data_IF_999152588102
#
_entry.id   IF_999152588102
#
_cell.length_a   1.000
_cell.length_b   1.000
_cell.length_c   1.000
_cell.angle_alpha   90.00
_cell.angle_beta   90.00
_cell.angle_gamma   90.00
#
_symmetry.space_group_name_H-M   'P 1'
#
loop_
_entity.id
_entity.type
_entity.pdbx_description
1 polymer ?
#
# COMPACT_ATOMS: atom_id res chain seq x y z
N UNK A 1 -8.66 -8.15 -4.88
CA UNK A 1 -9.46 -8.87 -3.25
C UNK A 1 -9.45 -7.61 -2.48
N UNK A 2 -11.28 -7.93 -1.66
CA UNK A 2 -10.88 -7.17 -0.32
C UNK A 2 -10.53 -7.80 0.61
N UNK A 3 -9.49 -6.70 1.43
CA UNK A 3 -8.69 -7.45 3.15
C UNK A 3 -9.16 -6.35 3.56
N UNK A 4 -9.50 -7.07 4.70
CA UNK A 4 -9.54 -5.88 6.32
C UNK A 4 -8.45 -6.75 7.78
N UNK A 5 -7.68 -6.32 7.59
CA UNK A 5 -6.58 -6.25 8.79
C UNK A 5 -6.52 -5.58 9.70
N UNK A 6 -6.40 -6.19 11.16
CA UNK A 6 -6.73 -5.72 12.33
C UNK A 6 -5.53 -4.59 12.67
N UNK A 7 -4.89 -4.01 14.08
CA UNK A 7 -4.06 -2.95 14.35
C UNK A 7 -3.24 -4.31 14.76
N UNK A 8 -3.13 -5.15 15.20
CA UNK A 8 -2.15 -6.47 15.69
C UNK A 8 -1.46 -7.57 14.29
N UNK A 9 -2.15 -6.80 13.12
CA UNK A 9 -1.54 -7.56 11.78
C UNK A 9 -2.40 -8.87 11.73
N UNK A 10 -3.44 -9.27 12.38
CA UNK A 10 -4.31 -10.07 12.30
C UNK A 10 -5.16 -10.08 11.13
N UNK A 11 -5.30 -10.85 9.82
CA UNK A 11 -6.74 -10.70 8.95
C UNK A 11 -7.83 -11.07 9.20
N UNK A 12 -8.66 -10.20 9.29
CA UNK A 12 -9.99 -10.11 9.80
C UNK A 12 -11.14 -10.85 9.30
N UNK A 13 -11.30 -10.31 7.36
CA UNK A 13 -11.78 -10.72 6.75
C UNK A 13 -10.81 -10.44 5.12
N UNK A 14 -11.39 -11.67 4.33
CA UNK A 14 -10.79 -11.39 3.03
C UNK A 14 -11.88 -11.78 2.04
N UNK A 15 -12.03 -11.46 1.05
CA UNK A 15 -13.19 -11.86 0.16
C UNK A 15 -12.09 -13.15 -0.60
N UNK A 16 -13.60 -13.78 -1.44
CA UNK A 16 -12.75 -15.33 -1.77
C UNK A 16 -12.23 -15.11 -3.06
N UNK A 17 -12.11 -13.88 -3.51
CA UNK A 17 -11.45 -13.60 -5.53
C UNK A 17 -9.76 -13.45 -4.77
N UNK A 18 -9.34 -13.53 -3.31
CA UNK A 18 -8.03 -13.87 -2.98
C UNK A 18 -7.28 -14.83 -3.54
N UNK A 19 -7.98 -15.93 -4.24
CA UNK A 19 -7.69 -17.19 -4.45
C UNK A 19 -7.56 -16.59 -5.92
N UNK A 20 -8.56 -16.43 -7.10
CA UNK A 20 -7.76 -15.74 -7.97
C UNK A 20 -6.76 -14.82 -8.67
N UNK A 21 -6.07 -14.14 -7.35
CA UNK A 21 -5.33 -13.43 -7.49
C UNK A 21 -3.81 -13.88 -6.78
N UNK A 22 -3.70 -14.61 -5.81
CA UNK A 22 -2.68 -14.67 -4.71
C UNK A 22 -2.45 -16.29 -5.12
N UNK A 23 -3.48 -17.14 -4.90
CA UNK A 23 -3.77 -18.83 -5.31
C UNK A 23 -4.02 -19.51 -3.88
N UNK A 24 -4.35 -18.54 -2.55
CA UNK A 24 -4.84 -18.88 -1.21
C UNK A 24 -6.27 -19.03 -1.04
N UNK A 25 -6.92 -20.08 -0.41
CA UNK A 25 -7.81 -20.58 0.15
C UNK A 25 -8.21 -19.45 1.51
N UNK A 26 -9.67 -18.31 1.44
CA UNK A 26 -9.90 -17.61 2.19
C UNK A 26 -9.78 -18.02 3.51
N UNK A 27 -9.96 -19.20 3.76
CA UNK A 27 -10.13 -20.12 5.25
C UNK A 27 -8.79 -20.05 5.88
N UNK A 28 -7.42 -20.59 5.17
CA UNK A 28 -6.28 -20.13 5.34
C UNK A 28 -5.46 -18.88 5.71
N UNK A 29 -6.39 -17.53 4.98
CA UNK A 29 -5.99 -16.74 5.22
C UNK A 29 -6.35 -15.64 6.84
N UNK A 30 -7.99 -15.85 6.79
CA UNK A 30 -8.41 -15.30 7.81
C UNK A 30 -8.05 -15.88 8.78
N UNK A 31 -7.90 -14.80 9.94
CA UNK A 31 -7.16 -15.10 11.94
C UNK A 31 -6.12 -15.59 11.62
N UNK A 32 -5.12 -15.26 10.33
CA UNK A 32 -3.71 -15.75 9.95
C UNK A 32 -3.21 -14.27 10.81
N UNK A 33 -2.08 -13.96 10.47
CA UNK A 33 -1.35 -13.25 10.48
C UNK A 33 -1.04 -12.82 9.07
N UNK A 34 -1.02 -11.63 8.68
CA UNK A 34 -0.72 -11.32 7.18
C UNK A 34 0.36 -11.01 6.90
N UNK A 35 1.83 -10.54 8.21
CA UNK A 35 3.24 -11.14 7.68
C UNK A 35 3.49 -11.88 7.24
N UNK A 36 2.75 -13.25 7.41
CA UNK A 36 2.85 -15.00 7.02
C UNK A 36 2.81 -14.34 5.12
N UNK A 37 2.01 -13.24 5.13
CA UNK A 37 1.91 -13.31 3.36
C UNK A 37 2.97 -12.57 2.92
N UNK A 38 3.34 -11.40 3.57
CA UNK A 38 3.98 -10.21 3.41
C UNK A 38 5.58 -10.30 3.46
N UNK A 39 6.51 -9.91 2.08
CA UNK A 39 7.55 -10.25 1.90
C UNK A 39 8.55 -9.89 3.13
N UNK A 40 9.27 -10.25 3.35
CA UNK A 40 9.93 -9.64 4.89
C UNK A 40 10.72 -8.44 4.57
N UNK A 41 11.26 -7.44 3.52
CA UNK A 41 11.20 -6.25 3.39
C UNK A 41 9.80 -5.32 3.45
N UNK A 42 9.10 -5.70 3.18
CA UNK A 42 7.86 -5.02 3.32
C UNK A 42 7.11 -4.67 4.52
N UNK A 43 7.60 -5.68 5.52
CA UNK A 43 6.74 -5.75 6.95
C UNK A 43 6.70 -4.55 7.43
N UNK A 44 7.71 -4.38 7.77
CA UNK A 44 8.17 -2.97 8.36
C UNK A 44 7.38 -1.72 8.06
N UNK A 45 7.48 -1.12 6.59
CA UNK A 45 6.14 -0.84 5.84
C UNK A 45 4.72 -0.85 6.20
N UNK A 46 4.35 -2.28 5.97
CA UNK A 46 3.09 -2.31 6.07
C UNK A 46 2.52 -1.96 7.54
N UNK A 47 3.50 -2.71 8.65
CA UNK A 47 2.76 -2.39 9.60
C UNK A 47 2.90 -0.58 10.44
N UNK A 48 3.92 0.31 9.66
CA UNK A 48 3.44 1.53 9.43
C UNK A 48 2.52 2.35 9.07
N UNK A 49 2.03 1.22 8.06
CA UNK A 49 0.47 1.90 7.35
C UNK A 49 -0.68 1.23 8.27
N UNK A 50 -0.31 0.49 8.81
CA UNK A 50 -1.23 -0.16 9.82
C UNK A 50 -1.27 1.01 11.59
N UNK A 51 -0.01 1.62 11.59
CA UNK A 51 -0.31 3.07 12.82
C UNK A 51 -0.86 4.61 11.80
N UNK A 52 -1.95 4.68 12.76
CA UNK A 52 -2.51 6.27 12.13
C UNK A 52 -1.61 7.17 11.58
N UNK A 53 -0.22 7.43 12.53
CA UNK A 53 0.51 8.48 12.70
C UNK A 53 1.59 8.18 11.87
N UNK A 54 1.78 7.20 10.77
CA UNK A 54 3.11 6.20 10.41
C UNK A 54 4.19 6.13 11.38
N UNK A 55 4.17 6.01 12.71
CA UNK A 55 4.90 5.20 13.48
C UNK A 55 4.73 4.85 14.67
N UNK A 56 5.09 3.40 14.52
CA UNK A 56 5.05 2.36 15.27
C UNK A 56 5.95 2.26 16.41
N UNK A 57 6.69 3.53 16.53
CA UNK A 57 7.92 3.04 17.44
C UNK A 57 7.66 4.05 18.98
N UNK A 58 6.29 5.44 18.77
CA UNK A 58 5.98 5.87 20.27
C UNK A 58 4.66 5.65 20.79
N UNK A 59 4.61 4.76 21.89
CA UNK A 59 3.68 4.69 22.51
C UNK A 59 3.88 6.16 23.41
N UNK A 60 2.60 7.11 23.14
CA UNK A 60 2.01 8.26 23.73
C UNK A 60 2.52 7.68 25.58
N UNK A 61 3.52 8.42 25.74
CA UNK A 61 4.08 8.09 27.63
C UNK A 61 2.58 8.52 28.28
N UNK A 62 1.94 7.35 28.79
CA UNK A 62 1.13 7.02 29.75
C UNK A 62 1.18 6.02 30.61
N UNK A 63 1.81 4.83 30.36
CA UNK A 63 1.51 3.61 31.49
C UNK A 63 3.09 3.70 32.21
N UNK A 64 3.57 3.07 32.76
CA UNK A 64 5.11 2.41 33.18
C UNK A 64 5.27 1.18 32.76
N UNK A 65 6.14 0.65 32.08
CA UNK A 65 6.33 -0.57 31.42
C UNK A 65 7.24 -0.91 32.46
N UNK A 66 6.94 -2.38 32.93
CA UNK A 66 8.01 -3.04 33.78
C UNK A 66 8.60 -4.26 32.62
N UNK A 67 9.80 -4.20 32.78
CA UNK A 67 10.92 -5.10 31.65
C UNK A 67 10.14 -6.59 31.15
N UNK A 68 9.56 -6.96 31.00
CA UNK A 68 8.90 -8.88 30.67
C UNK A 68 8.30 -8.94 29.31
N UNK A 69 7.54 -8.19 28.53
CA UNK A 69 7.09 -8.13 27.82
C UNK A 69 7.60 -8.21 26.47
N UNK A 70 7.83 -8.83 25.52
CA UNK A 70 7.83 -9.23 24.18
C UNK A 70 7.15 -8.50 23.30
N UNK A 71 8.45 -7.66 22.48
CA UNK A 71 8.16 -6.53 21.77
C UNK A 71 6.90 -6.26 21.10
N UNK A 72 6.33 -7.07 21.18
CA UNK A 72 5.47 -7.30 19.74
C UNK A 72 3.54 -7.42 20.36
N UNK A 73 3.40 -7.14 21.46
CA UNK A 73 2.21 -7.29 22.36
C UNK A 73 1.39 -6.08 23.00
N UNK A 74 2.33 -5.01 22.41
CA UNK A 74 1.47 -3.32 22.80
C UNK A 74 0.46 -3.00 21.43
N UNK A 75 -0.61 -3.72 21.57
CA UNK A 75 -1.74 -3.18 20.73
C UNK A 75 -2.18 -1.24 21.12
N UNK A 76 -1.86 -0.33 20.57
CA UNK A 76 -1.89 0.46 20.76
C UNK A 76 -3.59 0.71 20.67
N UNK A 77 -4.34 0.64 22.29
CA UNK A 77 -5.18 1.48 22.40
C UNK A 77 -5.65 3.02 22.17
N UNK A 78 -6.11 3.40 20.90
CA UNK A 78 -6.25 4.72 20.47
C UNK A 78 -7.71 4.87 21.28
N UNK A 79 -7.67 6.31 22.05
CA UNK A 79 -8.68 6.88 22.55
C UNK A 79 -9.37 8.25 21.11
N UNK A 80 -11.00 7.36 20.85
CA UNK A 80 -10.88 8.51 19.59
C UNK A 80 -10.39 10.27 19.23
N UNK A 81 -10.61 10.83 20.84
CA UNK A 81 -10.24 12.29 21.09
C UNK A 81 -9.45 12.51 20.66
N UNK A 82 -8.02 11.37 20.32
CA UNK A 82 -6.32 11.91 19.71
C UNK A 82 -6.27 11.17 18.28
N UNK A 83 -7.40 11.10 18.32
CA UNK A 83 -7.29 10.88 16.11
C UNK A 83 -8.10 12.15 15.49
N UNK A 84 -7.58 11.38 14.24
CA UNK A 84 -8.30 12.79 13.23
C UNK A 84 -9.38 12.51 12.85
N UNK A 85 -10.04 13.05 12.47
CA UNK A 85 -11.70 12.57 11.75
C UNK A 85 -11.62 11.13 11.21
N UNK A 86 -12.46 10.11 11.38
CA UNK A 86 -12.40 9.09 10.62
C UNK A 86 -12.70 9.64 9.17
N UNK A 87 -13.27 10.48 8.55
CA UNK A 87 -12.95 11.10 7.29
C UNK A 87 -12.24 11.44 6.62
N UNK A 88 -11.01 11.66 7.47
CA UNK A 88 -10.30 12.42 6.74
C UNK A 88 -8.63 12.30 6.23
N UNK A 89 -8.06 12.70 5.55
CA UNK A 89 -6.91 12.03 4.39
C UNK A 89 -6.09 11.59 5.17
N UNK A 90 -5.55 11.68 7.00
CA UNK A 90 -4.58 11.13 7.19
C UNK A 90 -4.61 9.64 7.22
N UNK A 91 -6.27 9.16 7.67
CA UNK A 91 -6.42 7.94 7.39
C UNK A 91 -6.72 7.25 6.32
N UNK A 92 -6.52 8.20 5.28
CA UNK A 92 -6.65 7.09 3.43
C UNK A 92 -5.37 6.06 4.17
N UNK A 93 -4.99 5.18 3.17
CA UNK A 93 -3.98 3.97 2.87
C UNK A 93 -3.88 3.84 0.95
N UNK A 94 -2.57 4.30 0.45
CA UNK A 94 -2.46 3.94 -0.48
C UNK A 94 -1.04 3.59 -0.39
N UNK A 95 -0.47 2.77 -1.04
CA UNK A 95 1.02 2.25 -0.70
C UNK A 95 1.24 0.69 -1.38
N UNK A 96 2.34 0.19 -1.78
CA UNK A 96 2.18 -1.30 -2.30
C UNK A 96 3.29 -2.02 -1.59
N UNK A 97 3.08 -3.27 -1.41
CA UNK A 97 3.31 -4.12 -0.79
C UNK A 97 3.16 -5.88 -1.86
N UNK A 98 4.00 -6.62 -1.48
CA UNK A 98 4.46 -7.04 -2.34
C UNK A 98 3.88 -8.96 -1.27
N UNK A 99 3.17 -9.06 -1.98
CA UNK A 99 2.06 -10.80 -1.49
C UNK A 99 2.88 -11.98 -1.90
N UNK A 100 3.09 -12.51 -1.26
CA UNK A 100 3.50 -14.58 -1.15
C UNK A 100 2.23 -14.71 -2.50
N UNK A 101 3.06 -15.19 -3.55
CA UNK A 101 1.41 -15.60 -4.60
C UNK A 101 1.61 -17.07 -4.76
N UNK A 102 0.66 -17.80 -4.63
CA UNK A 102 1.14 -19.13 -5.09
C UNK A 102 1.25 -19.57 -6.63
N UNK A 103 0.21 -18.34 -7.25
CA UNK A 103 -0.02 -18.51 -9.16
C UNK A 103 1.28 -18.06 -9.28
N UNK A 104 2.15 -17.33 -9.49
CA UNK A 104 3.50 -17.57 -10.15
C UNK A 104 4.33 -18.01 -9.95
N UNK A 105 4.96 -18.21 -11.04
CA UNK A 105 6.04 -19.17 -11.61
C UNK A 105 7.10 -18.52 -11.54
N UNK A 106 7.35 -17.33 -11.34
CA UNK A 106 8.63 -16.36 -11.11
C UNK A 106 9.83 -15.93 -9.55
N UNK A 107 8.92 -15.56 -8.92
CA UNK A 107 9.46 -15.05 -7.48
C UNK A 107 8.62 -15.68 -6.58
N UNK A 108 7.52 -16.37 -6.82
CA UNK A 108 6.83 -16.45 -5.45
C UNK A 108 5.75 -15.04 -4.74
N UNK A 109 6.19 -14.01 -5.35
CA UNK A 109 5.20 -12.84 -5.05
C UNK A 109 4.98 -11.83 -5.60
N UNK A 110 3.96 -11.58 -6.09
CA UNK A 110 3.67 -10.51 -6.75
C UNK A 110 3.02 -9.03 -5.98
N UNK A 111 3.65 -8.12 -6.70
CA UNK A 111 3.62 -6.70 -6.11
C UNK A 111 1.98 -6.27 -6.24
N UNK A 112 1.08 -5.66 -4.83
CA UNK A 112 -0.08 -5.47 -4.96
C UNK A 112 -0.27 -3.90 -4.45
N UNK A 113 -1.06 -3.01 -5.34
CA UNK A 113 -1.27 -1.73 -4.64
C UNK A 113 -2.42 -1.94 -3.63
N UNK A 114 -2.30 -1.49 -2.43
CA UNK A 114 -2.91 -1.29 -1.14
C UNK A 114 -4.02 -0.13 -1.21
N UNK A 115 -5.10 0.31 -1.90
CA UNK A 115 -6.42 1.33 -1.34
C UNK A 115 -6.85 1.51 -0.28
N UNK A 116 -6.96 2.04 0.26
CA UNK A 116 -8.05 1.89 1.66
C UNK A 116 -7.78 3.47 2.40
N UNK A 117 -8.28 2.72 3.80
CA UNK A 117 -8.68 3.93 5.05
C UNK A 117 -8.68 2.97 6.46
N UNK A 118 -8.04 3.27 7.34
CA UNK A 118 -8.02 2.75 8.63
C UNK A 118 -9.59 3.49 9.48
N UNK A 119 -10.32 2.09 9.96
CA UNK A 119 -11.54 2.34 10.53
C UNK A 119 -11.86 1.76 12.24
N UNK A 120 -12.09 1.74 12.31
CA UNK A 120 -12.52 1.32 14.12
C UNK A 120 -13.23 -0.25 13.66
N UNK A 121 -13.19 -1.36 13.83
CA UNK A 121 -13.30 -2.81 13.74
C UNK A 121 -14.35 -2.78 14.74
N UNK A 122 -15.91 -2.78 14.63
CA UNK A 122 -16.96 -3.05 15.74
C UNK A 122 -17.50 -4.34 15.67
N UNK A 123 -17.66 -5.03 16.95
CA UNK A 123 -18.21 -6.67 16.75
C UNK A 123 -17.62 -7.26 17.28
N UNK A 124 -16.28 -7.15 17.39
CA UNK A 124 -15.37 -8.40 17.71
C UNK A 124 -15.22 -9.21 18.78
N UNK A 125 -15.67 -8.00 19.82
CA UNK A 125 -16.02 -9.06 20.86
C UNK A 125 -14.80 -9.70 22.05
N UNK A 126 -13.82 -8.63 21.47
CA UNK A 126 -12.56 -9.74 22.52
C UNK A 126 -12.32 -9.37 24.02
N UNK A 127 -12.10 -10.40 24.45
CA UNK A 127 -12.27 -10.48 26.22
C UNK A 127 -10.84 -10.07 26.19
N UNK A 128 -10.05 -9.02 27.12
CA UNK A 128 -8.61 -9.26 27.67
C UNK A 128 -8.52 -10.49 29.05
N UNK A 129 -7.04 -10.64 28.87
CA UNK A 129 -6.91 -11.52 29.86
C UNK A 129 -7.72 -11.38 31.59
N UNK A 130 -8.18 -10.51 31.51
CA UNK A 130 -8.60 -9.99 33.16
C UNK A 130 -10.35 -9.63 32.92
N UNK A 131 -10.73 -10.98 31.36
CA UNK A 131 -12.21 -10.46 31.12
C UNK A 131 -12.65 -9.50 31.32
N UNK A 132 -12.31 -8.31 30.80
CA UNK A 132 -12.63 -7.01 30.71
C UNK A 132 -12.89 -7.10 28.84
N UNK A 133 -13.57 -6.29 28.54
CA UNK A 133 -14.24 -5.81 27.07
C UNK A 133 -13.24 -5.10 26.52
N UNK A 134 -12.66 -5.65 25.32
CA UNK A 134 -11.71 -4.93 24.44
C UNK A 134 -12.50 -3.66 23.78
N UNK A 135 -11.88 -2.85 23.70
CA UNK A 135 -12.92 -1.37 22.98
C UNK A 135 -12.29 -1.58 21.35
N UNK A 136 -13.43 -1.36 20.55
CA UNK A 136 -13.02 -1.61 18.90
C UNK A 136 -11.48 -0.69 18.63
N UNK A 137 -11.29 -1.38 18.08
CA UNK A 137 -9.15 -1.21 18.11
C UNK A 137 -9.66 -0.36 16.40
N UNK A 138 -8.47 0.12 15.60
CA UNK A 138 -8.11 0.51 14.49
C UNK A 138 -7.96 -0.49 13.42
N UNK A 139 -8.45 -0.55 12.13
CA UNK A 139 -8.00 -1.75 11.29
C UNK A 139 -7.80 -1.46 9.66
N UNK A 140 -6.96 -1.74 9.12
CA UNK A 140 -6.93 -1.62 7.47
C UNK A 140 -8.12 -2.44 6.73
N UNK A 141 -8.86 -1.13 6.17
CA UNK A 141 -9.99 -1.62 5.46
C UNK A 141 -9.66 -1.15 3.79
N UNK A 142 -9.01 -2.16 2.83
CA UNK A 142 -8.60 -2.12 1.91
C UNK A 142 -9.35 -2.65 0.71
N UNK A 143 -8.58 -2.63 -0.38
CA UNK A 143 -8.68 -3.28 -1.73
C UNK A 143 -7.08 -3.48 -2.01
N UNK A 144 -6.98 -4.86 -2.38
CA UNK A 144 -5.70 -4.93 -2.86
C UNK A 144 -5.52 -5.56 -4.05
N UNK A 145 -5.01 -4.93 -5.31
CA UNK A 145 -5.02 -4.96 -6.85
C UNK A 145 -3.84 -5.26 -6.87
N UNK A 146 -3.61 -6.58 -8.10
CA UNK A 146 -2.00 -6.28 -8.26
C UNK A 146 -2.03 -5.39 -9.62
N UNK A 147 -0.28 -5.10 -8.39
CA UNK A 147 0.10 -3.93 -9.75
C UNK A 147 0.68 -4.65 -11.21
N UNK A 148 -0.64 -4.47 -11.71
CA UNK A 148 -0.06 -4.93 -13.44
C UNK A 148 0.36 -3.69 -14.42
N UNK A 149 1.60 -4.16 -15.12
CA UNK A 149 1.78 -3.17 -16.19
C UNK A 149 0.99 -3.49 -17.31
N UNK A 150 0.51 -2.01 -17.36
CA UNK A 150 -0.51 -2.05 -18.56
C UNK A 150 0.01 -3.00 -19.57
N UNK A 151 -1.21 -4.45 -20.48
CA UNK A 151 -0.06 -4.72 -21.03
C UNK A 151 -0.58 -4.09 -22.66
N UNK A 152 0.12 -4.72 -23.49
CA UNK A 152 0.37 -4.37 -24.54
C UNK A 152 -0.81 -4.13 -25.89
N UNK A 153 -1.71 -4.90 -25.49
CA UNK A 153 -2.90 -4.99 -25.80
C UNK A 153 -3.83 -3.58 -25.37
N UNK A 154 -3.98 -3.46 -23.88
CA UNK A 154 -4.79 -2.67 -22.97
C UNK A 154 -4.12 -1.31 -23.66
N UNK A 155 -2.70 -1.05 -23.92
CA UNK A 155 -2.14 0.41 -24.54
C UNK A 155 -2.98 0.30 -26.02
N UNK A 156 -2.89 -0.61 -26.84
CA UNK A 156 -3.77 -0.17 -27.96
C UNK A 156 -5.22 -0.47 -28.44
N UNK A 157 -5.98 -0.79 -27.20
CA UNK A 157 -7.22 -1.03 -27.03
C UNK A 157 -7.91 0.20 -26.08
N UNK A 158 -7.39 1.16 -25.17
CA UNK A 158 -7.49 2.29 -24.38
C UNK A 158 -6.37 3.55 -25.33
N UNK A 159 -7.32 3.86 -26.49
CA UNK A 159 -6.99 5.23 -26.83
C UNK A 159 -6.47 6.46 -25.86
N UNK A 160 -6.22 6.32 -24.96
CA UNK A 160 -5.99 7.51 -23.66
C UNK A 160 -4.43 7.14 -23.02
N UNK A 161 -3.74 6.15 -23.54
CA UNK A 161 -2.56 5.39 -23.06
C UNK A 161 -1.23 5.76 -24.44
N UNK A 162 -0.31 6.58 -23.75
CA UNK A 162 0.86 6.41 -24.84
C UNK A 162 1.94 6.38 -24.03
N UNK A 163 3.15 6.01 -24.78
CA UNK A 163 4.74 5.83 -24.24
C UNK A 163 5.68 6.93 -24.63
N UNK A 164 6.55 6.78 -23.39
CA UNK A 164 8.04 7.21 -23.44
C UNK A 164 8.69 7.01 -23.37
N UNK A 165 10.05 6.90 -23.35
CA UNK A 165 11.03 5.91 -23.06
C UNK A 165 12.52 6.62 -22.57
N UNK A 166 12.57 6.61 -21.42
CA UNK A 166 13.74 8.02 -20.44
C UNK A 166 14.82 6.55 -19.94
N UNK A 167 15.99 7.50 -19.46
CA UNK A 167 17.18 7.07 -18.80
C UNK A 167 17.21 7.02 -17.29
N UNK A 168 17.77 6.28 -16.72
CA UNK A 168 17.48 5.85 -15.00
C UNK A 168 17.57 7.35 -14.51
N UNK A 169 18.06 8.29 -14.84
CA UNK A 169 17.92 9.73 -14.44
C UNK A 169 16.42 10.39 -14.86
N UNK A 170 15.69 10.04 -15.02
CA UNK A 170 14.32 10.38 -15.97
C UNK A 170 14.13 10.87 -16.87
N UNK A 171 15.96 11.48 -17.85
CA UNK A 171 16.05 12.03 -18.85
C UNK A 171 15.15 11.19 -20.40
N UNK A 172 13.99 12.03 -21.04
CA UNK A 172 13.59 11.44 -21.82
C UNK A 172 14.54 10.51 -23.12
N UNK A 173 14.40 10.41 -23.51
CA UNK A 173 15.38 9.56 -24.98
C UNK A 173 13.96 8.65 -26.28
N UNK A 174 13.03 9.18 -26.12
CA UNK A 174 12.06 8.61 -27.34
C UNK A 174 10.77 8.44 -26.69
N UNK A 175 9.27 9.09 -28.01
CA UNK A 175 8.41 9.02 -27.32
C UNK A 175 7.03 8.08 -28.49
N UNK A 176 6.45 7.51 -28.55
CA UNK A 176 5.36 6.97 -29.92
C UNK A 176 5.04 8.04 -30.23
N UNK A 177 4.38 7.59 -31.47
CA UNK A 177 3.67 8.43 -32.18
C UNK A 177 2.49 9.02 -31.38
N UNK A 178 1.81 8.59 -31.04
CA UNK A 178 0.43 9.13 -29.91
C UNK A 178 1.29 10.00 -29.21
N UNK A 179 1.60 9.65 -28.32
CA UNK A 179 2.62 11.00 -27.32
C UNK A 179 2.82 11.97 -27.54
N UNK A 180 3.60 11.81 -29.14
CA UNK A 180 3.80 12.84 -30.03
C UNK A 180 2.53 13.86 -30.02
N UNK A 181 1.23 13.30 -30.14
CA UNK A 181 0.31 14.01 -30.47
C UNK A 181 -0.82 14.28 -29.27
N UNK A 182 -0.30 13.54 -28.37
CA UNK A 182 -0.82 13.95 -27.35
C UNK A 182 -0.14 15.15 -26.27
N UNK A 183 1.24 15.24 -26.17
CA UNK A 183 1.98 15.82 -25.51
C UNK A 183 2.53 17.54 -26.32
N UNK A 184 2.16 17.26 -27.91
CA UNK A 184 2.35 18.41 -28.80
C UNK A 184 3.64 18.70 -28.85
N UNK A 185 4.66 17.55 -28.55
CA UNK A 185 6.23 17.91 -28.49
C UNK A 185 6.75 16.71 -30.22
N UNK A 186 7.51 17.16 -30.52
CA UNK A 186 7.81 15.93 -31.27
C UNK A 186 9.42 15.22 -30.25
N UNK A 187 9.52 13.91 -31.24
CA UNK A 187 10.46 13.07 -29.97
C UNK A 187 12.12 13.58 -29.88
N UNK A 188 12.08 14.61 -31.02
CA UNK A 188 13.58 15.51 -30.77
C UNK A 188 13.27 16.67 -29.41
N UNK A 189 12.33 17.38 -29.55
CA UNK A 189 11.96 18.12 -28.81
C UNK A 189 11.82 17.78 -27.34
N UNK A 190 10.92 16.58 -27.30
CA UNK A 190 11.15 15.76 -25.99
C UNK A 190 12.57 15.77 -25.34
N UNK A 191 13.87 15.21 -26.21
CA UNK A 191 14.73 14.68 -25.68
C UNK A 191 16.15 15.88 -25.63
N UNK A 192 15.57 17.05 -25.97
CA UNK A 192 16.60 17.97 -26.10
C UNK A 192 16.57 18.95 -25.15
N UNK A 193 15.30 19.00 -24.06
CA UNK A 193 15.09 19.81 -22.37
C UNK A 193 15.63 18.93 -21.69
N UNK A 194 16.31 18.14 -21.70
CA UNK A 194 17.23 17.47 -20.55
C UNK A 194 16.26 16.89 -19.57
N UNK A 195 16.64 16.98 -18.28
CA UNK A 195 15.53 15.71 -17.89
C UNK A 195 14.14 15.75 -17.73
N UNK A 196 13.21 14.65 -17.79
CA UNK A 196 11.79 14.92 -18.03
C UNK A 196 11.36 15.30 -17.07
N UNK A 197 11.74 15.82 -15.80
CA UNK A 197 10.98 16.79 -14.22
C UNK A 197 11.00 18.26 -14.83
N UNK A 198 11.49 18.71 -16.38
CA UNK A 198 10.76 19.65 -17.05
C UNK A 198 9.35 19.86 -17.55
N UNK A 199 8.71 18.85 -17.87
CA UNK A 199 7.36 18.68 -18.36
C UNK A 199 6.97 17.81 -17.32
N UNK A 200 7.09 18.22 -15.81
CA UNK A 200 6.33 17.75 -14.43
C UNK A 200 5.75 19.29 -14.49
N UNK A 201 4.08 19.82 -14.13
CA UNK A 201 4.34 20.87 -13.08
C UNK A 201 4.48 20.84 -11.51
N UNK A 202 4.61 22.33 -11.35
CA UNK A 202 5.53 22.45 -10.45
C UNK A 202 4.94 21.73 -8.83
N UNK A 203 3.54 21.77 -8.67
CA UNK A 203 3.32 21.06 -7.77
C UNK A 203 3.39 19.41 -7.55
N UNK A 204 3.44 19.03 -8.56
CA UNK A 204 3.84 17.82 -8.41
C UNK A 204 5.25 16.75 -8.30
N UNK A 205 6.09 17.39 -8.59
CA UNK A 205 8.02 17.14 -8.82
C UNK A 205 8.10 16.74 -7.84
N UNK A 206 7.65 17.20 -6.39
CA UNK A 206 7.90 16.26 -5.25
C UNK A 206 7.17 14.46 -5.01
N UNK A 207 5.92 14.56 -5.67
CA UNK A 207 5.42 13.12 -5.95
C UNK A 207 5.83 12.26 -6.65
N UNK A 208 6.31 12.87 -8.16
CA UNK A 208 7.25 12.58 -9.00
C UNK A 208 8.78 11.68 -9.04
N UNK A 209 9.10 12.68 -8.29
CA UNK A 209 10.93 12.45 -7.63
C UNK A 209 10.62 11.39 -6.50
N UNK A 210 9.79 11.02 -5.96
CA UNK A 210 9.79 9.91 -4.68
C UNK A 210 9.17 8.56 -5.63
N UNK A 211 8.32 8.98 -6.25
CA UNK A 211 8.00 7.50 -7.31
C UNK A 211 9.18 7.12 -7.68
N UNK A 212 9.94 7.88 -8.55
CA UNK A 212 10.91 8.15 -9.09
C UNK A 212 12.41 7.05 -8.66
N UNK A 213 12.58 7.29 -7.60
CA UNK A 213 13.45 6.88 -6.45
C UNK A 213 12.82 5.88 -5.94
N UNK A 214 11.86 4.96 -5.99
CA UNK A 214 11.24 3.94 -5.73
C UNK A 214 11.51 2.52 -6.99
N UNK A 215 11.48 3.43 -8.18
CA UNK A 215 11.46 2.46 -9.38
C UNK A 215 13.08 2.30 -9.76
N UNK A 216 14.10 2.67 -9.09
CA UNK A 216 15.80 2.63 -9.16
C UNK A 216 16.60 1.42 -8.27
#
# INVERSE_FOLDING_TARGET
FVLVVASDGLVFFSSSTIQDYLGFQQSDVIHQSVYELIHTEDRVEFQRQLHWAFDPSHPSNSVQRSPDENEFSAIPCYKPEHLPPENSSFMERNFVCRLRCLLDNSSGFLAMNFQGRLKFLHGQNKKGKDGAIIPPQLALFTLATPLQSPSILEIRTKNFIFRTKHKLDFTPIGCDTKGSVVLGYTEAELCVRGTGYQFIHAADMLYCADNHIRMI
#
